data_IF_002050159018
#
_entry.id   IF_002050159018
#
_cell.length_a   1.000
_cell.length_b   1.000
_cell.length_c   1.000
_cell.angle_alpha   90.00
_cell.angle_beta   90.00
_cell.angle_gamma   90.00
#
_symmetry.space_group_name_H-M   'P 1'
#
loop_
_entity.id
_entity.type
_entity.pdbx_description
1 polymer ?
#
# COMPACT_ATOMS: atom_id res chain seq x y z
N UNK A 1 6.88 -1.67 21.83
CA UNK A 1 7.50 -3.19 20.78
C UNK A 1 8.10 -2.48 19.77
N UNK A 2 8.32 -3.50 18.90
CA UNK A 2 9.24 -2.53 17.43
C UNK A 2 8.48 -3.79 16.43
N UNK A 3 7.93 -2.50 15.45
CA UNK A 3 7.47 -3.19 14.24
C UNK A 3 8.46 -3.66 13.28
N UNK A 4 8.54 -4.70 12.79
CA UNK A 4 9.43 -5.27 11.65
C UNK A 4 8.95 -4.68 10.37
N UNK A 5 9.91 -4.10 9.82
CA UNK A 5 9.51 -3.18 8.89
C UNK A 5 9.65 -4.10 7.25
N UNK A 6 10.02 -5.54 7.19
CA UNK A 6 9.89 -6.25 6.23
C UNK A 6 8.23 -6.71 6.51
N UNK A 7 7.94 -7.43 7.74
CA UNK A 7 6.52 -7.84 7.69
C UNK A 7 5.61 -6.91 7.75
N UNK A 8 5.81 -5.56 7.59
CA UNK A 8 4.78 -4.37 8.00
C UNK A 8 4.54 -4.07 6.04
N UNK A 9 6.13 -3.61 5.59
CA UNK A 9 6.06 -3.74 4.18
C UNK A 9 5.15 -4.76 3.18
N UNK A 10 5.83 -6.23 3.42
CA UNK A 10 4.62 -6.87 2.64
C UNK A 10 3.47 -6.87 3.17
N UNK A 11 3.22 -6.59 4.00
CA UNK A 11 1.73 -6.87 4.58
C UNK A 11 0.87 -5.57 3.74
N UNK A 12 1.18 -4.54 4.18
CA UNK A 12 0.59 -3.22 3.44
C UNK A 12 0.70 -3.17 1.53
N UNK A 13 1.87 -3.68 0.95
CA UNK A 13 2.04 -3.76 -0.17
C UNK A 13 1.10 -4.54 -0.52
N UNK A 14 0.80 -6.34 0.10
CA UNK A 14 -0.16 -6.94 -0.61
C UNK A 14 -2.02 -6.40 -0.53
N UNK A 15 -2.29 -5.85 1.16
CA UNK A 15 -3.49 -5.15 1.31
C UNK A 15 -3.65 -3.95 -0.16
N UNK A 16 -2.49 -3.02 -0.39
CA UNK A 16 -2.73 -2.15 -1.38
C UNK A 16 -3.18 -2.50 -2.54
N UNK A 17 -1.64 -3.40 -3.16
CA UNK A 17 -2.23 -3.84 -3.86
C UNK A 17 -3.42 -4.71 -4.49
N UNK A 18 -3.78 -5.39 -3.73
CA UNK A 18 -5.02 -6.20 -3.95
C UNK A 18 -6.44 -5.61 -4.05
N UNK A 19 -6.30 -4.79 -3.03
CA UNK A 19 -7.07 -3.13 -3.16
C UNK A 19 -7.46 -3.05 -4.45
N UNK A 20 -6.44 -2.35 -5.28
CA UNK A 20 -6.15 -1.96 -6.59
C UNK A 20 -6.92 -2.86 -7.58
N UNK A 21 -6.04 -3.68 -7.41
CA UNK A 21 -6.57 -5.17 -8.61
C UNK A 21 -7.66 -5.22 -8.37
N UNK A 22 -8.96 -5.51 -7.09
CA UNK A 22 -9.94 -6.31 -6.79
C UNK A 22 -11.23 -4.91 -7.02
N UNK A 23 -10.76 -3.84 -6.59
CA UNK A 23 -11.31 -2.67 -7.11
C UNK A 23 -11.39 -2.24 -8.70
N UNK A 24 -10.69 -2.41 -9.58
CA UNK A 24 -10.57 -1.69 -10.79
C UNK A 24 -11.77 -3.42 -11.49
N UNK A 25 -11.31 -4.22 -11.19
CA UNK A 25 -11.81 -5.84 -12.12
C UNK A 25 -13.46 -5.78 -11.64
N UNK A 26 -13.67 -5.11 -10.09
CA UNK A 26 -15.28 -5.29 -9.46
C UNK A 26 -15.32 -3.68 -10.29
N UNK A 27 -15.36 -2.98 -10.57
CA UNK A 27 -15.79 -1.40 -10.72
C UNK A 27 -16.23 -2.09 -12.88
N UNK A 28 -15.05 -2.55 -13.17
CA UNK A 28 -14.95 -3.42 -14.63
C UNK A 28 -16.10 -4.11 -15.18
N UNK A 29 -16.22 -5.16 -13.84
CA UNK A 29 -17.71 -6.23 -14.07
C UNK A 29 -18.93 -5.49 -13.82
N UNK A 30 -18.83 -4.54 -13.22
CA UNK A 30 -19.97 -3.67 -13.30
C UNK A 30 -20.43 -3.01 -14.25
N UNK A 31 -19.49 -2.21 -14.79
CA UNK A 31 -19.85 -1.76 -16.30
C UNK A 31 -19.31 -0.40 -15.62
N UNK A 32 -18.84 0.21 -14.43
CA UNK A 32 -18.61 1.30 -14.15
C UNK A 32 -17.96 2.09 -15.07
N UNK A 33 -17.79 3.59 -15.25
CA UNK A 33 -17.02 4.11 -15.94
C UNK A 33 -15.34 4.44 -15.33
N UNK A 34 -15.31 4.15 -14.20
CA UNK A 34 -13.94 3.89 -13.58
C UNK A 34 -13.41 5.25 -13.44
N UNK A 35 -13.91 6.19 -13.21
CA UNK A 35 -13.79 7.85 -13.52
C UNK A 35 -12.15 8.19 -12.09
N UNK A 36 -12.60 7.61 -11.19
CA UNK A 36 -11.93 7.76 -9.93
C UNK A 36 -10.36 6.76 -9.90
N UNK A 37 -10.60 5.43 -10.50
CA UNK A 37 -9.37 4.56 -10.32
C UNK A 37 -8.63 4.83 -11.47
N UNK A 38 -9.39 4.81 -12.62
CA UNK A 38 -8.44 5.45 -13.32
C UNK A 38 -7.21 6.65 -13.57
N UNK A 39 -7.44 7.46 -12.57
CA UNK A 39 -6.34 8.66 -11.90
C UNK A 39 -5.09 8.05 -11.76
N UNK A 40 -5.26 6.44 -10.82
CA UNK A 40 -4.15 6.10 -10.48
C UNK A 40 -3.14 5.60 -12.11
N UNK A 41 -3.42 5.93 -13.47
CA UNK A 41 -2.30 5.72 -13.99
C UNK A 41 -1.29 7.00 -14.51
N UNK A 42 -1.56 8.17 -13.48
CA UNK A 42 -0.66 9.04 -13.34
C UNK A 42 -0.28 8.88 -12.69
N UNK A 43 0.24 7.72 -11.67
CA UNK A 43 1.14 7.19 -10.69
C UNK A 43 1.97 5.82 -11.20
N UNK A 44 0.89 5.05 -11.75
CA UNK A 44 0.96 3.81 -11.90
C UNK A 44 1.59 3.56 -13.57
N UNK A 45 2.36 3.50 -13.56
CA UNK A 45 3.04 3.26 -15.11
C UNK A 45 2.72 2.59 -15.69
N UNK A 46 1.78 2.44 -17.09
CA UNK A 46 1.06 1.21 -17.54
C UNK A 46 -0.27 0.72 -16.98
N UNK A 47 -0.22 1.28 -16.08
CA UNK A 47 -2.00 1.01 -15.36
C UNK A 47 -3.22 1.65 -16.55
N UNK A 48 -3.79 0.94 -16.36
CA UNK A 48 -5.11 1.31 -17.18
C UNK A 48 -6.29 1.00 -16.82
N UNK A 49 -7.44 1.69 -16.68
CA UNK A 49 -8.83 0.76 -16.34
C UNK A 49 -9.08 -0.31 -17.28
N UNK A 50 -8.40 -1.77 -17.29
CA UNK A 50 -8.58 -2.71 -17.60
C UNK A 50 -8.53 -3.77 -16.55
N UNK A 51 -8.99 -5.05 -17.27
CA UNK A 51 -8.25 -6.40 -16.72
C UNK A 51 -7.02 -6.64 -16.46
N UNK A 52 -6.54 -6.35 -17.71
CA UNK A 52 -5.08 -6.42 -17.90
C UNK A 52 -4.34 -5.16 -16.67
N UNK A 53 -4.96 -3.85 -17.02
CA UNK A 53 -4.08 -2.77 -15.90
C UNK A 53 -4.42 -3.13 -14.98
N UNK A 54 -5.58 -3.84 -14.24
CA UNK A 54 -5.81 -4.20 -12.59
C UNK A 54 -4.42 -4.93 -11.88
N UNK A 55 -3.92 -5.96 -13.03
CA UNK A 55 -2.33 -6.69 -12.68
C UNK A 55 -1.20 -5.68 -13.05
N UNK A 56 -1.70 -4.79 -13.32
CA UNK A 56 0.19 -3.66 -13.38
C UNK A 56 -0.38 -3.32 -12.05
N UNK A 57 -1.52 -2.70 -11.91
CA UNK A 57 -2.25 -1.96 -10.74
C UNK A 57 -1.73 -2.67 -9.06
N UNK A 58 -1.46 -4.35 -9.35
CA UNK A 58 -1.12 -5.10 -8.41
C UNK A 58 -0.08 -4.76 -7.95
N UNK A 59 0.96 -4.85 -9.03
CA UNK A 59 2.57 -4.87 -9.27
C UNK A 59 2.86 -3.22 -8.29
N UNK A 60 2.38 -2.10 -9.10
CA UNK A 60 2.50 -0.90 -7.82
C UNK A 60 1.78 -0.86 -7.43
N UNK A 61 0.70 -0.96 -6.89
CA UNK A 61 0.40 -0.97 -5.71
C UNK A 61 0.94 -1.35 -4.20
N UNK A 62 1.87 -3.13 -4.71
CA UNK A 62 2.53 -3.81 -4.06
C UNK A 62 3.52 -3.19 -3.61
N UNK A 63 4.55 -2.35 -5.11
CA UNK A 63 5.87 -1.58 -4.63
C UNK A 63 5.41 -0.68 -3.35
N UNK A 64 4.39 0.52 -3.88
CA UNK A 64 3.78 1.61 -2.94
C UNK A 64 3.56 1.25 -1.89
N UNK A 65 2.71 0.31 -1.65
CA UNK A 65 2.31 -0.26 0.06
C UNK A 65 3.41 -0.78 0.61
N UNK A 66 4.61 -1.28 -0.11
CA UNK A 66 5.37 -1.96 1.04
C UNK A 66 6.43 -1.00 1.00
N UNK A 67 6.44 0.60 0.34
CA UNK A 67 7.65 1.47 0.68
C UNK A 67 6.94 1.93 1.70
N UNK A 68 5.46 2.54 1.51
CA UNK A 68 4.43 2.83 2.88
C UNK A 68 4.61 2.35 4.19
N UNK A 69 4.67 0.83 4.08
CA UNK A 69 5.12 0.21 5.39
C UNK A 69 6.15 -0.04 6.26
N UNK A 70 7.45 0.01 4.95
CA UNK A 70 8.58 0.45 5.47
C UNK A 70 9.03 1.81 6.30
N UNK A 71 8.63 2.97 5.54
CA UNK A 71 8.14 3.86 6.03
C UNK A 71 7.48 4.59 7.64
N UNK A 72 5.96 3.58 7.87
CA UNK A 72 5.85 3.71 8.77
C UNK A 72 6.33 2.75 10.00
N UNK A 73 6.55 2.15 9.39
CA UNK A 73 7.82 1.04 10.72
C UNK A 73 8.63 1.85 10.95
N UNK A 74 9.59 2.29 10.04
CA UNK A 74 10.58 3.34 10.74
C UNK A 74 10.37 4.54 11.60
N UNK A 75 8.90 5.17 11.24
CA UNK A 75 8.66 6.45 12.05
C UNK A 75 7.95 5.94 13.65
N UNK A 76 7.68 4.71 13.73
CA UNK A 76 6.81 4.54 14.65
C UNK A 76 7.94 3.92 15.36
N UNK A 77 8.99 2.79 14.73
CA UNK A 77 10.08 2.39 15.68
C UNK A 77 10.80 3.77 16.30
N UNK A 78 11.22 5.16 15.88
CA UNK A 78 11.36 6.09 15.68
C UNK A 78 10.83 6.66 17.00
N UNK A 79 9.88 6.83 17.06
CA UNK A 79 8.97 7.40 18.16
C UNK A 79 8.82 6.55 19.21
N UNK A 80 8.31 5.18 18.88
CA UNK A 80 8.45 4.31 20.12
C UNK A 80 9.82 4.78 21.46
N UNK A 81 10.90 4.40 20.74
CA UNK A 81 12.31 4.84 20.93
C UNK A 81 12.53 5.97 22.30
N UNK A 82 11.61 6.61 21.31
CA UNK A 82 11.96 8.68 21.89
C UNK A 82 11.26 8.31 23.48
N UNK A 83 9.55 7.85 23.26
CA UNK A 83 9.12 7.98 24.16
C UNK A 83 9.07 6.64 25.20
N UNK A 84 9.48 5.85 24.96
CA UNK A 84 9.47 4.65 25.88
C UNK A 84 10.78 4.72 26.63
N UNK A 85 11.78 5.99 25.76
CA UNK A 85 13.28 5.66 26.86
C UNK A 85 13.09 6.39 28.11
N UNK A 86 11.92 7.28 28.25
CA UNK A 86 11.68 8.31 29.34
C UNK A 86 11.06 7.50 30.16
N UNK A 87 10.76 6.12 30.82
CA UNK A 87 10.31 5.62 32.10
C UNK A 87 11.32 5.82 32.34
N UNK A 88 12.32 6.37 33.35
CA UNK A 88 13.35 5.31 34.12
C UNK A 88 12.93 4.22 34.64
N UNK A 89 13.76 3.19 34.88
CA UNK A 89 13.62 2.26 35.21
C UNK A 89 13.38 2.13 36.67
N UNK A 90 12.37 2.03 37.55
CA UNK A 90 12.16 2.23 39.08
C UNK A 90 11.82 0.56 39.26
#
# INVERSE_FOLDING_TARGET
>A
MKLSKRALGLSLGLVWGLTVLFATWWLLYWGSPGTTISKLSGFYLGYTFSWAGGLIGLLWGFVDGFFGGVIIAGFYNLFNKKFNKSKPAL
#
